data_IF_986986569330
#
_entry.id   IF_986986569330
#
_cell.length_a   1.000
_cell.length_b   1.000
_cell.length_c   1.000
_cell.angle_alpha   90.00
_cell.angle_beta   90.00
_cell.angle_gamma   90.00
#
_symmetry.space_group_name_H-M   'P 1'
#
loop_
_entity.id
_entity.type
_entity.pdbx_description
1 polymer ?
#
# COMPACT_ATOMS: atom_id res chain seq x y z
N UNK A 1 -15.33 -11.96 19.97
CA UNK A 1 -13.96 -11.81 20.58
C UNK A 1 -12.90 -12.43 19.84
N UNK A 2 -12.45 -11.59 19.88
CA UNK A 2 -10.86 -11.90 18.39
C UNK A 2 -10.00 -13.13 19.51
N UNK A 3 -10.73 -14.53 19.49
CA UNK A 3 -10.29 -15.40 19.98
C UNK A 3 -9.16 -16.06 19.15
N UNK A 4 -8.39 -16.72 19.51
CA UNK A 4 -6.61 -17.48 19.07
C UNK A 4 -6.08 -16.87 17.80
N UNK A 5 -6.34 -15.53 17.94
CA UNK A 5 -5.03 -14.82 17.31
C UNK A 5 -3.78 -15.12 17.05
N UNK A 6 -3.01 -15.23 16.22
CA UNK A 6 -1.10 -15.42 15.97
C UNK A 6 -0.95 -14.60 15.53
N UNK A 7 -1.54 -14.10 14.38
CA UNK A 7 -1.25 -13.30 13.45
C UNK A 7 -1.67 -12.34 12.95
N UNK A 8 -1.04 -11.04 13.17
CA UNK A 8 -1.89 -9.84 12.88
C UNK A 8 -1.46 -9.00 11.76
N UNK A 9 -1.87 -9.11 10.75
CA UNK A 9 -1.67 -8.42 9.26
C UNK A 9 -2.05 -7.17 9.21
N UNK A 10 -1.43 -6.25 8.60
CA UNK A 10 -1.91 -4.85 8.49
C UNK A 10 -1.72 -4.40 6.68
N UNK A 11 -2.39 -3.52 6.46
CA UNK A 11 -2.53 -2.58 4.90
C UNK A 11 -1.33 -1.69 5.48
N UNK A 12 -0.97 -1.05 4.27
CA UNK A 12 -0.06 -0.24 4.77
C UNK A 12 -0.23 1.49 4.55
N UNK A 13 -0.57 1.74 3.20
CA UNK A 13 -1.22 3.13 3.05
C UNK A 13 -2.48 3.50 3.41
N UNK A 14 -2.53 4.48 4.35
CA UNK A 14 -3.80 5.35 4.75
C UNK A 14 -3.86 4.63 6.49
N UNK A 15 -3.26 3.34 6.60
CA UNK A 15 -3.43 2.56 7.90
C UNK A 15 -2.21 2.77 8.48
N UNK A 16 -0.95 2.84 8.04
CA UNK A 16 0.29 2.76 8.63
C UNK A 16 0.65 4.00 8.58
N UNK A 17 0.83 5.14 7.45
CA UNK A 17 1.12 6.44 7.04
C UNK A 17 0.06 7.24 5.93
N UNK A 18 -0.19 8.36 5.88
CA UNK A 18 -1.42 8.73 4.88
C UNK A 18 -0.41 8.77 3.26
N UNK A 19 -0.80 8.24 2.89
CA UNK A 19 -0.72 7.78 1.78
C UNK A 19 -0.55 8.76 1.01
N UNK A 20 -1.33 9.89 0.21
CA UNK A 20 -1.48 10.87 -0.41
C UNK A 20 -0.43 12.15 -0.29
N UNK A 21 -0.06 12.16 0.46
CA UNK A 21 0.72 13.14 1.30
C UNK A 21 2.46 12.36 0.48
N UNK A 22 2.45 11.31 0.95
CA UNK A 22 3.66 10.24 0.49
C UNK A 22 4.19 10.66 -1.00
N UNK A 23 2.85 10.43 -1.76
CA UNK A 23 2.75 9.80 -3.09
C UNK A 23 2.87 11.43 -3.53
N UNK A 24 2.29 12.54 -3.16
CA UNK A 24 2.96 13.73 -3.74
C UNK A 24 4.45 13.96 -3.96
N UNK A 25 5.02 13.80 -2.37
CA UNK A 25 6.15 14.25 -2.49
C UNK A 25 6.97 13.20 -3.71
N UNK A 26 6.23 12.27 -3.88
CA UNK A 26 7.24 11.56 -4.67
C UNK A 26 7.09 11.92 -5.83
N UNK A 27 6.30 12.15 -6.19
CA UNK A 27 5.67 12.99 -7.66
C UNK A 27 6.40 14.13 -8.00
N UNK A 28 6.53 15.16 -6.98
CA UNK A 28 7.45 16.54 -7.49
C UNK A 28 8.84 15.88 -7.45
N UNK A 29 9.07 14.87 -6.25
CA UNK A 29 10.79 14.91 -6.71
C UNK A 29 11.05 13.95 -8.10
N UNK A 30 9.92 13.24 -8.39
CA UNK A 30 10.36 12.82 -9.84
C UNK A 30 10.08 13.94 -11.05
N UNK A 31 9.12 14.85 -10.77
CA UNK A 31 8.79 15.89 -11.92
C UNK A 31 10.15 16.92 -11.59
N UNK A 32 10.33 16.63 -10.66
CA UNK A 32 11.70 18.18 -10.50
C UNK A 32 13.02 17.30 -10.85
N UNK A 33 13.38 16.27 -10.89
CA UNK A 33 14.63 15.27 -11.47
C UNK A 33 14.15 15.37 -13.02
N UNK A 34 12.66 14.97 -13.28
CA UNK A 34 13.00 15.03 -15.29
C UNK A 34 12.99 16.05 -16.02
N UNK A 35 12.62 17.62 -15.02
CA UNK A 35 13.15 19.16 -15.46
C UNK A 35 14.44 19.09 -15.33
N UNK A 36 15.08 18.63 -14.44
CA UNK A 36 17.04 18.84 -14.72
C UNK A 36 17.52 17.61 -15.96
N UNK A 37 17.12 16.49 -16.09
CA UNK A 37 17.57 15.05 -17.02
C UNK A 37 17.23 15.42 -17.91
N UNK A 38 16.08 15.89 -18.26
CA UNK A 38 14.82 15.03 -19.70
C UNK A 38 14.20 16.67 -19.27
N UNK A 39 14.18 17.32 -19.99
CA UNK A 39 13.80 19.01 -19.89
C UNK A 39 12.70 19.22 -21.34
N UNK A 40 13.15 18.43 -22.22
CA UNK A 40 11.81 18.40 -22.92
C UNK A 40 10.33 17.60 -22.09
N UNK A 41 10.40 16.76 -21.88
CA UNK A 41 9.47 15.91 -21.33
C UNK A 41 8.55 17.07 -20.24
N UNK A 42 8.80 18.06 -19.50
CA UNK A 42 8.45 18.77 -19.12
C UNK A 42 8.10 20.31 -19.46
N UNK A 43 8.80 20.38 -20.29
CA UNK A 43 8.58 21.74 -21.50
C UNK A 43 7.18 21.73 -21.87
N UNK A 44 6.62 20.36 -22.07
CA UNK A 44 4.63 20.23 -22.19
C UNK A 44 4.12 20.22 -21.22
N UNK A 45 4.60 19.77 -20.09
CA UNK A 45 3.92 19.56 -19.18
C UNK A 45 3.85 20.28 -17.90
N UNK A 46 3.32 20.91 -16.91
CA UNK A 46 2.82 21.35 -15.54
C UNK A 46 3.36 19.71 -14.68
N UNK A 47 3.59 19.91 -12.90
CA UNK A 47 3.23 18.38 -12.31
C UNK A 47 2.00 18.12 -12.35
N UNK A 48 1.06 19.09 -12.26
CA UNK A 48 -0.57 18.75 -12.42
C UNK A 48 -0.86 17.34 -13.30
N UNK A 49 -0.30 18.24 -14.51
CA UNK A 49 -0.88 18.05 -15.84
C UNK A 49 0.21 16.63 -16.08
N UNK A 50 1.19 16.23 -15.69
CA UNK A 50 2.12 15.01 -15.99
C UNK A 50 1.39 13.88 -15.13
N UNK A 51 0.71 14.22 -13.61
CA UNK A 51 -0.14 13.60 -12.98
C UNK A 51 -1.31 13.09 -14.14
N UNK A 52 -1.46 13.75 -14.30
CA UNK A 52 -3.11 13.71 -14.94
C UNK A 52 -2.91 12.85 -16.11
N UNK A 53 -1.55 12.84 -17.20
CA UNK A 53 -1.47 12.13 -18.51
C UNK A 53 -1.48 10.62 -17.98
N UNK A 54 -0.54 10.66 -16.69
CA UNK A 54 -0.36 9.48 -15.98
C UNK A 54 -1.81 8.57 -15.62
N UNK A 55 -2.54 9.40 -15.28
CA UNK A 55 -3.96 8.61 -14.74
C UNK A 55 -4.73 8.04 -16.37
N UNK A 56 -4.67 9.02 -17.15
CA UNK A 56 -4.78 8.66 -18.21
C UNK A 56 -4.15 7.32 -18.83
N UNK A 57 -2.92 7.58 -18.81
CA UNK A 57 -2.36 6.65 -19.28
C UNK A 57 -2.22 5.28 -18.62
N UNK A 58 -2.97 4.75 -17.27
CA UNK A 58 -2.93 3.88 -16.90
C UNK A 58 -4.46 3.22 -16.93
N UNK A 59 -5.49 4.20 -17.33
CA UNK A 59 -7.08 3.54 -17.36
C UNK A 59 -7.03 3.14 -19.55
N UNK A 60 -5.90 2.87 -19.64
CA UNK A 60 -5.63 2.22 -21.21
C UNK A 60 -5.52 0.49 -20.54
N UNK A 61 -4.56 -0.07 -19.20
CA UNK A 61 -4.75 -1.24 -19.73
C UNK A 61 -5.27 -1.62 -17.96
N UNK A 62 -6.07 -2.42 -18.10
CA UNK A 62 -6.10 -3.04 -16.72
C UNK A 62 -5.66 -3.51 -15.32
N UNK A 63 -4.56 -4.17 -16.07
CA UNK A 63 -2.87 -4.50 -15.70
C UNK A 63 -2.78 -3.38 -14.44
N UNK A 64 -2.88 -2.15 -14.74
CA UNK A 64 -1.94 -0.82 -14.13
C UNK A 64 -2.71 -1.22 -12.78
N UNK A 65 -3.76 -1.61 -12.82
CA UNK A 65 -5.16 -1.60 -11.44
C UNK A 65 -4.06 -2.79 -10.39
N UNK A 66 -2.95 -3.75 -10.90
CA UNK A 66 -2.65 -4.35 -9.91
C UNK A 66 -1.08 -3.87 -9.76
N UNK A 67 -0.09 -3.98 -11.10
CA UNK A 67 1.50 -3.78 -11.17
C UNK A 67 1.17 -2.47 -11.26
N UNK A 68 1.42 -1.39 -10.43
CA UNK A 68 1.63 -0.13 -9.94
C UNK A 68 3.33 0.56 -10.48
N UNK A 69 4.19 -0.47 -10.39
CA UNK A 69 5.70 -0.44 -10.83
C UNK A 69 5.76 -0.64 -11.88
N UNK A 70 5.02 -1.58 -13.02
CA UNK A 70 5.12 -1.71 -14.29
C UNK A 70 4.20 -0.37 -14.69
N UNK A 71 3.06 -0.30 -14.35
CA UNK A 71 2.41 1.15 -14.71
C UNK A 71 3.32 2.51 -14.79
N UNK A 72 4.02 2.24 -13.96
CA UNK A 72 4.74 3.51 -13.59
C UNK A 72 5.98 3.57 -14.34
N UNK A 73 7.02 2.51 -14.83
CA UNK A 73 7.89 2.68 -15.53
C UNK A 73 7.45 2.32 -17.14
N UNK A 74 6.25 1.76 -17.25
CA UNK A 74 5.93 1.74 -18.89
C UNK A 74 5.17 3.21 -19.04
N UNK A 75 4.88 4.20 -18.32
CA UNK A 75 4.70 5.38 -18.49
C UNK A 75 5.71 6.32 -18.58
N UNK A 76 6.69 6.08 -18.12
CA UNK A 76 8.00 6.80 -18.03
C UNK A 76 8.62 6.34 -19.59
N UNK A 77 8.41 5.37 -20.02
CA UNK A 77 9.72 4.80 -20.93
C UNK A 77 8.82 5.70 -22.12
N UNK A 78 6.96 5.68 -22.08
CA UNK A 78 6.48 5.94 -22.96
C UNK A 78 6.83 7.64 -23.19
N UNK A 79 7.27 8.34 -21.51
CA UNK A 79 6.95 10.03 -21.68
C UNK A 79 8.60 10.39 -22.97
N UNK A 80 9.09 9.09 -22.34
CA UNK A 80 10.60 9.17 -23.19
C UNK A 80 10.52 8.92 -24.49
N UNK A 81 10.15 7.92 -24.77
CA UNK A 81 9.80 7.70 -26.76
C UNK A 81 9.18 8.65 -27.26
N UNK A 82 8.05 9.56 -26.55
CA UNK A 82 7.40 10.42 -27.05
C UNK A 82 7.92 12.48 -27.05
N UNK A 83 9.37 12.09 -26.29
CA UNK A 83 9.93 13.28 -26.29
C UNK A 83 11.52 13.26 -26.97
N UNK A 84 11.71 12.61 -27.32
CA UNK A 84 12.83 11.69 -28.28
C UNK A 84 14.05 11.73 -27.20
N UNK A 85 13.84 10.61 -26.36
CA UNK A 85 14.84 10.37 -25.25
C UNK A 85 15.00 8.51 -24.98
N UNK A 86 16.01 8.21 -24.82
CA UNK A 86 16.02 6.68 -24.47
C UNK A 86 14.58 6.76 -23.59
N UNK A 87 13.83 5.85 -24.09
CA UNK A 87 12.85 5.24 -23.12
C UNK A 87 12.80 4.13 -22.02
N UNK A 88 13.90 3.36 -22.01
CA UNK A 88 14.46 2.42 -21.30
C UNK A 88 15.47 3.47 -20.07
N UNK A 89 16.06 4.17 -20.41
CA UNK A 89 17.31 4.71 -19.87
C UNK A 89 15.90 5.81 -18.76
N UNK A 90 15.19 6.56 -19.46
CA UNK A 90 13.90 7.42 -18.59
C UNK A 90 13.51 6.39 -17.68
N UNK A 91 13.04 5.38 -18.48
CA UNK A 91 12.14 4.53 -17.61
C UNK A 91 13.01 3.91 -16.01
N UNK A 92 14.47 3.14 -16.64
CA UNK A 92 14.91 2.81 -15.43
C UNK A 92 15.15 4.03 -14.45
N UNK A 93 15.92 5.10 -14.70
CA UNK A 93 16.53 6.28 -13.62
C UNK A 93 15.47 6.96 -13.08
N UNK A 94 13.73 7.52 -13.69
CA UNK A 94 12.63 8.31 -13.22
C UNK A 94 12.42 7.02 -11.94
N UNK A 95 12.14 5.85 -13.08
CA UNK A 95 11.19 4.64 -11.88
C UNK A 95 11.80 4.52 -10.18
N UNK A 96 13.46 4.77 -10.53
CA UNK A 96 14.37 4.58 -8.99
C UNK A 96 14.39 6.04 -8.27
N UNK A 97 14.11 7.26 -8.94
CA UNK A 97 13.92 8.25 -8.24
C UNK A 97 12.77 8.68 -7.54
N UNK A 98 11.87 8.03 -7.81
CA UNK A 98 10.21 7.89 -7.57
C UNK A 98 9.70 6.77 -6.14
N UNK A 99 10.40 5.87 -6.73
CA UNK A 99 10.51 4.68 -5.49
C UNK A 99 11.59 4.80 -4.72
N UNK A 100 12.23 5.81 -4.22
CA UNK A 100 13.27 5.99 -2.95
C UNK A 100 12.13 7.15 -2.45
N UNK A 101 11.62 8.27 -3.16
CA UNK A 101 10.86 9.05 -2.81
C UNK A 101 9.53 8.37 -2.01
N UNK A 102 9.16 7.55 -2.88
CA UNK A 102 7.80 6.86 -1.98
C UNK A 102 8.28 6.06 -1.07
N UNK A 103 9.18 5.96 -0.77
CA UNK A 103 9.75 4.90 0.72
C UNK A 103 9.75 5.94 1.61
N UNK A 104 9.64 7.38 1.67
CA UNK A 104 10.14 8.25 2.64
C UNK A 104 8.26 8.62 3.47
N UNK A 105 8.40 7.83 3.66
CA UNK A 105 6.84 7.45 4.74
C UNK A 105 6.94 8.55 5.96
N UNK A 106 5.77 9.18 6.75
CA UNK A 106 5.89 9.39 7.50
C UNK A 106 4.73 8.75 8.49
N UNK A 107 5.11 7.93 9.09
CA UNK A 107 3.74 6.99 10.37
C UNK A 107 3.20 8.02 11.12
N UNK A 108 1.78 7.31 11.06
CA UNK A 108 1.36 7.91 12.31
C UNK A 108 1.80 7.51 13.08
N UNK A 109 1.92 8.97 14.66
CA UNK A 109 2.15 8.53 15.99
C UNK A 109 2.34 7.65 16.63
N UNK A 110 1.24 6.63 16.47
CA UNK A 110 0.53 5.79 17.32
C UNK A 110 1.26 3.98 16.93
N UNK A 111 1.81 4.25 15.38
CA UNK A 111 2.35 3.10 14.45
C UNK A 111 3.60 2.50 15.04
N UNK A 112 4.77 3.00 15.30
CA UNK A 112 5.99 2.46 15.47
C UNK A 112 6.05 1.86 16.97
N UNK A 113 5.47 2.61 17.79
CA UNK A 113 5.55 1.71 19.43
C UNK A 113 4.58 0.92 19.58
N UNK A 114 3.20 0.75 18.89
CA UNK A 114 2.18 0.40 18.90
C UNK A 114 2.93 -1.46 18.10
N UNK A 115 3.37 -1.56 17.08
CA UNK A 115 4.28 -2.47 16.38
C UNK A 115 5.21 -3.41 16.64
N UNK A 116 5.99 -2.60 17.81
CA UNK A 116 6.98 -2.67 18.48
C UNK A 116 6.36 -3.75 19.94
N UNK A 117 5.25 -3.24 20.72
CA UNK A 117 4.46 -3.91 21.78
C UNK A 117 3.94 -5.35 20.91
N UNK A 118 2.91 -4.95 19.91
CA UNK A 118 2.42 -6.21 18.99
C UNK A 118 3.54 -7.18 19.03
N UNK A 119 4.69 -6.71 18.11
CA UNK A 119 5.60 -7.80 17.88
C UNK A 119 5.91 -9.08 19.33
N UNK A 120 5.87 -8.37 20.48
CA UNK A 120 6.54 -9.25 21.54
C UNK A 120 4.93 -10.12 21.82
N UNK A 121 3.83 -10.27 21.19
CA UNK A 121 2.83 -11.10 21.65
C UNK A 121 2.51 -11.78 19.91
N UNK A 122 2.82 -11.51 19.37
CA UNK A 122 2.22 -11.84 17.94
C UNK A 122 3.02 -11.75 16.89
N UNK A 123 2.98 -12.40 16.01
CA UNK A 123 3.68 -12.44 14.62
C UNK A 123 3.30 -11.50 13.99
N UNK A 124 3.85 -10.99 13.19
CA UNK A 124 3.35 -9.62 12.10
C UNK A 124 3.60 -9.13 10.83
N UNK A 125 2.66 -9.55 10.03
CA UNK A 125 2.74 -9.10 8.70
C UNK A 125 2.36 -8.00 7.62
N UNK A 126 2.21 -8.20 6.56
CA UNK A 126 1.72 -6.76 5.56
C UNK A 126 1.17 -7.54 4.50
N UNK A 127 0.02 -6.91 3.95
CA UNK A 127 -0.97 -6.88 2.61
C UNK A 127 -1.25 -5.84 2.01
N UNK A 128 -0.52 -5.61 0.76
CA UNK A 128 -0.54 -4.22 0.15
C UNK A 128 -0.56 -4.17 -1.27
N UNK A 129 -1.51 -3.39 -2.02
CA UNK A 129 -1.93 -2.95 -2.96
C UNK A 129 -1.01 -2.06 -3.99
N UNK A 130 -0.36 -1.25 -2.88
CA UNK A 130 0.53 -0.63 -3.13
C UNK A 130 2.12 -0.80 -3.55
N UNK A 131 2.83 -0.23 -3.98
CA UNK A 131 4.73 -0.40 -3.81
C UNK A 131 5.66 0.13 -3.03
N UNK A 132 5.12 0.11 -1.31
CA UNK A 132 5.87 0.44 -0.01
C UNK A 132 6.70 -0.77 -0.08
N UNK A 133 8.05 -0.37 0.00
CA UNK A 133 8.83 -1.57 0.48
C UNK A 133 8.87 -1.55 1.99
N UNK A 134 8.71 -2.36 3.04
CA UNK A 134 8.18 -2.82 4.42
C UNK A 134 10.11 -2.59 5.03
N UNK A 135 10.54 -3.20 4.30
CA UNK A 135 12.58 -2.93 4.74
C UNK A 135 12.72 -1.51 4.12
N UNK A 136 12.33 -0.71 3.12
CA UNK A 136 12.61 0.89 2.87
C UNK A 136 12.23 1.63 3.67
N UNK A 137 11.21 1.07 3.71
CA UNK A 137 10.59 2.06 5.27
C UNK A 137 10.39 1.76 6.45
N UNK A 138 11.39 1.48 7.24
CA UNK A 138 12.22 0.64 8.36
C UNK A 138 11.42 -0.02 9.01
N UNK A 139 10.24 -0.78 8.09
CA UNK A 139 9.28 -2.17 8.90
C UNK A 139 9.91 -3.44 8.94
N UNK A 140 11.36 -3.65 8.68
CA UNK A 140 11.38 -5.18 7.95
C UNK A 140 12.16 -5.85 9.26
N UNK A 141 12.48 -5.05 10.48
CA UNK A 141 12.19 -5.46 11.97
C UNK A 141 11.79 -5.84 12.95
N UNK A 142 10.33 -5.73 12.02
CA UNK A 142 8.88 -5.59 12.74
C UNK A 142 8.19 -6.48 11.65
N UNK A 143 8.70 -6.70 10.85
CA UNK A 143 7.12 -7.44 9.84
C UNK A 143 8.03 -8.21 9.84
N UNK A 144 7.36 -9.75 9.58
CA UNK A 144 7.77 -11.24 9.31
C UNK A 144 7.91 -11.48 7.79
N UNK A 145 6.22 -11.38 7.37
CA UNK A 145 5.78 -11.66 5.67
C UNK A 145 4.84 -10.35 5.35
N UNK A 146 5.53 -9.71 3.96
CA UNK A 146 5.61 -8.58 3.49
C UNK A 146 4.78 -9.34 1.99
N UNK A 147 3.25 -9.09 2.16
CA UNK A 147 2.97 -9.40 0.44
C UNK A 147 1.92 -8.53 -0.42
N UNK A 148 2.63 -7.94 -1.75
CA UNK A 148 2.62 -7.20 -2.35
C UNK A 148 1.67 -7.78 -3.60
N UNK A 149 0.42 -6.64 -4.41
CA UNK A 149 -0.21 -7.15 -5.54
C UNK A 149 1.02 -7.47 -6.68
N UNK A 150 2.39 -6.61 -6.37
CA UNK A 150 2.71 -6.84 -7.81
C UNK A 150 3.55 -7.69 -7.82
N UNK A 151 3.88 -8.76 -6.68
CA UNK A 151 4.30 -10.33 -6.48
C UNK A 151 3.85 -10.91 -6.83
N UNK A 152 2.59 -10.75 -6.99
CA UNK A 152 1.49 -11.87 -7.19
C UNK A 152 0.90 -12.19 -8.39
N UNK A 153 0.47 -10.27 -8.86
CA UNK A 153 -0.48 -10.17 -9.76
C UNK A 153 -1.07 -10.18 -9.59
N UNK A 154 -1.97 -10.35 -8.25
CA UNK A 154 -3.12 -10.76 -7.88
C UNK A 154 -3.17 -9.31 -6.31
N UNK A 155 -4.56 -8.60 -6.34
CA UNK A 155 -4.64 -7.33 -5.59
C UNK A 155 -5.79 -7.63 -4.83
N UNK A 156 -5.57 -6.94 -3.40
CA UNK A 156 -7.17 -6.88 -2.69
C UNK A 156 -8.27 -6.38 -2.97
N UNK A 157 -9.20 -7.13 -3.23
CA UNK A 157 -10.10 -8.37 -2.17
C UNK A 157 -10.05 -9.89 -2.84
N UNK A 158 -9.04 -10.05 -4.28
CA UNK A 158 -9.10 -11.45 -4.08
C UNK A 158 -8.45 -12.53 -3.26
N UNK A 159 -9.20 -12.97 -3.16
CA UNK A 159 -8.95 -14.14 -1.30
C UNK A 159 -7.48 -15.04 -2.14
N UNK A 160 -6.65 -14.68 -3.13
CA UNK A 160 -5.45 -15.72 -3.44
C UNK A 160 -4.52 -14.59 -2.63
N UNK A 161 -4.48 -13.49 -2.42
CA UNK A 161 -3.82 -12.59 -1.86
C UNK A 161 -3.68 -12.71 -0.30
N UNK A 162 -4.59 -12.86 0.53
CA UNK A 162 -4.51 -13.31 1.72
C UNK A 162 -4.27 -14.68 1.72
N UNK A 163 -4.87 -15.48 1.04
CA UNK A 163 -4.33 -17.41 0.87
C UNK A 163 -2.55 -17.42 1.15
N UNK A 164 -2.08 -15.98 0.33
CA UNK A 164 -0.69 -16.24 -0.09
C UNK A 164 -0.10 -15.91 1.82
N UNK A 165 -0.42 -14.74 2.56
CA UNK A 165 0.18 -14.74 3.87
C UNK A 165 -0.08 -15.70 4.41
N UNK A 166 -1.25 -16.29 4.77
CA UNK A 166 -1.85 -17.46 5.46
C UNK A 166 -0.60 -18.94 5.36
N UNK A 167 -0.49 -18.81 4.07
CA UNK A 167 0.22 -20.15 3.96
C UNK A 167 1.87 -19.49 4.03
N UNK A 168 2.48 -17.99 4.08
CA UNK A 168 3.41 -18.10 4.21
C UNK A 168 3.77 -17.80 5.62
N UNK A 169 2.68 -17.24 6.40
CA UNK A 169 2.72 -17.97 8.05
C UNK A 169 2.58 -19.02 8.92
N UNK A 170 2.17 -20.40 7.63
CA UNK A 170 2.13 -21.51 8.21
C UNK A 170 0.87 -21.85 9.18
N UNK A 171 -0.04 -21.18 9.26
CA UNK A 171 -1.53 -20.34 9.88
C UNK A 171 -2.67 -20.42 9.14
N UNK A 172 -3.80 -20.96 10.11
CA UNK A 172 -5.15 -21.21 9.62
C UNK A 172 -5.92 -19.33 9.23
N UNK A 173 -6.65 -19.24 8.78
CA UNK A 173 -7.14 -17.83 7.85
C UNK A 173 -7.71 -17.55 9.41
N UNK A 174 -8.41 -18.25 10.18
CA UNK A 174 -8.88 -17.53 11.34
C UNK A 174 -8.40 -17.34 12.55
N UNK A 175 -6.91 -17.84 12.30
CA UNK A 175 -5.96 -17.50 13.42
C UNK A 175 -5.22 -15.99 12.97
N UNK A 176 -5.75 -15.60 11.88
CA UNK A 176 -4.75 -14.29 11.54
C UNK A 176 -6.19 -12.91 11.90
N UNK A 177 -5.65 -11.78 12.34
CA UNK A 177 -6.34 -10.85 11.99
C UNK A 177 -5.81 -9.81 11.11
N UNK A 178 -6.95 -9.07 10.62
CA UNK A 178 -6.41 -8.55 9.07
C UNK A 178 -7.02 -6.38 9.59
N UNK A 179 -5.94 -5.97 9.42
CA UNK A 179 -6.20 -4.63 9.94
C UNK A 179 -6.23 -3.60 8.63
N UNK A 180 -7.09 -2.83 8.51
CA UNK A 180 -6.78 -1.83 7.31
C UNK A 180 -7.88 -0.92 7.59
N UNK A 181 -7.55 0.19 6.21
CA UNK A 181 -8.39 1.28 6.13
C UNK A 181 -9.99 1.29 5.32
N UNK A 182 -9.73 0.37 4.38
CA UNK A 182 -10.36 0.32 3.29
C UNK A 182 -11.53 -0.54 3.19
N UNK A 183 -12.72 -0.20 3.49
CA UNK A 183 -14.08 -1.46 3.87
C UNK A 183 -14.01 -1.97 3.03
N UNK A 184 -13.97 -2.31 1.91
CA UNK A 184 -14.00 -3.31 0.42
C UNK A 184 -12.55 -4.24 0.77
N UNK A 185 -11.77 -3.31 0.42
CA UNK A 185 -10.32 -4.27 0.17
C UNK A 185 -9.76 -5.14 1.65
N UNK A 186 -9.69 -4.49 2.54
CA UNK A 186 -9.42 -4.85 3.97
C UNK A 186 -10.15 -5.65 4.98
N UNK A 187 -11.52 -4.87 4.94
CA UNK A 187 -12.71 -5.43 6.12
C UNK A 187 -12.94 -6.78 4.74
N UNK A 188 -13.87 -6.57 4.12
CA UNK A 188 -15.09 -7.28 3.35
C UNK A 188 -14.08 -8.55 2.77
N UNK A 189 -12.95 -8.33 2.41
CA UNK A 189 -11.99 -9.02 1.33
C UNK A 189 -11.31 -9.57 2.55
N UNK A 190 -10.81 -9.58 3.61
CA UNK A 190 -9.94 -10.56 4.23
C UNK A 190 -10.97 -11.12 4.70
N UNK A 191 -12.12 -10.98 5.27
CA UNK A 191 -13.48 -12.01 6.15
C UNK A 191 -13.90 -12.58 4.75
N UNK A 192 -14.03 -12.40 3.63
CA UNK A 192 -14.25 -13.45 2.66
C UNK A 192 -12.73 -14.48 2.16
N UNK A 193 -11.81 -14.41 3.23
CA UNK A 193 -10.78 -15.20 3.08
C UNK A 193 -10.48 -15.87 4.04
N UNK A 194 -11.47 -15.58 4.93
CA UNK A 194 -10.96 -16.34 6.19
C UNK A 194 -10.85 -15.76 7.41
N UNK A 195 -10.59 -14.41 7.47
CA UNK A 195 -9.37 -13.78 8.38
C UNK A 195 -10.71 -13.05 8.92
N UNK A 196 -10.41 -12.90 10.38
CA UNK A 196 -11.01 -11.77 11.20
C UNK A 196 -10.32 -10.42 10.81
N UNK A 197 -11.14 -9.10 10.87
CA UNK A 197 -11.03 -8.06 10.32
C UNK A 197 -11.26 -7.11 11.19
N UNK A 198 -10.45 -6.21 11.87
CA UNK A 198 -11.01 -5.03 12.35
C UNK A 198 -10.88 -3.33 11.19
N UNK A 199 -11.60 -2.86 10.82
CA UNK A 199 -11.51 -1.71 10.27
C UNK A 199 -10.71 -0.23 11.12
N UNK A 200 -9.97 0.21 10.61
CA UNK A 200 -8.99 1.42 11.45
C UNK A 200 -9.60 2.62 10.48
N UNK A 201 -9.99 3.01 10.98
CA UNK A 201 -11.25 4.63 10.47
C UNK A 201 -10.69 5.99 10.76
N UNK A 202 -9.35 6.04 11.00
CA UNK A 202 -8.88 7.09 11.18
C UNK A 202 -9.62 8.52 11.02
N UNK A 203 -9.99 9.15 9.67
CA UNK A 203 -11.14 9.88 9.08
C UNK A 203 -12.14 10.05 9.74
N UNK A 204 -12.89 8.85 10.78
CA UNK A 204 -14.03 9.47 11.44
C UNK A 204 -14.90 9.22 9.84
N UNK A 205 -14.85 8.38 8.91
CA UNK A 205 -15.27 8.56 7.64
C UNK A 205 -16.82 8.02 7.90
N UNK A 206 -17.87 7.84 7.56
CA UNK A 206 -19.08 6.99 7.31
C UNK A 206 -18.96 5.27 6.69
N UNK A 207 -19.21 4.22 7.51
CA UNK A 207 -19.27 3.09 6.78
C UNK A 207 -19.96 3.34 5.52
N UNK A 208 -19.37 2.33 4.75
CA UNK A 208 -20.50 2.45 3.43
C UNK A 208 -21.51 1.27 3.69
N UNK A 209 -22.97 2.10 3.43
CA UNK A 209 -24.32 1.04 3.92
C UNK A 209 -24.50 -0.04 2.92
N UNK A 210 -23.94 -0.64 1.78
CA UNK A 210 -23.88 -1.58 0.77
C UNK A 210 -23.14 -2.46 1.84
N UNK A 211 -21.84 -2.39 2.15
CA UNK A 211 -21.13 -3.37 2.61
C UNK A 211 -22.09 -3.54 3.86
N UNK A 212 -21.79 -5.01 4.50
CA UNK A 212 -21.69 -5.79 5.34
C UNK A 212 -20.90 -4.61 7.06
N UNK A 213 -21.39 -4.55 8.05
CA UNK A 213 -21.00 -4.05 8.79
C UNK A 213 -19.61 -4.28 9.74
N UNK A 214 -18.91 -4.17 9.94
CA UNK A 214 -17.61 -4.85 10.79
C UNK A 214 -17.57 -4.85 12.28
N UNK A 215 -17.34 -5.77 12.36
CA UNK A 215 -17.39 -6.40 13.79
C UNK A 215 -16.91 -5.24 14.74
N UNK A 216 -15.74 -4.86 14.38
CA UNK A 216 -14.53 -4.06 15.18
C UNK A 216 -14.50 -3.33 14.07
N UNK A 217 -14.55 -1.77 14.88
CA UNK A 217 -13.93 -0.70 14.50
C UNK A 217 -12.79 0.19 15.39
N UNK A 218 -11.77 0.26 15.04
CA UNK A 218 -10.75 1.58 15.92
C UNK A 218 -10.04 3.29 15.11
N UNK A 219 -9.88 3.72 15.60
CA UNK A 219 -9.58 4.73 14.78
C UNK A 219 -8.15 5.26 15.34
N UNK A 220 -7.70 4.57 15.81
CA UNK A 220 -5.95 4.35 15.60
C UNK A 220 -5.26 2.95 16.38
N UNK A 221 -4.47 2.57 16.45
CA UNK A 221 -3.72 1.65 16.99
C UNK A 221 -3.41 0.98 18.46
N UNK A 222 -3.77 2.53 19.17
CA UNK A 222 -3.60 2.29 20.64
C UNK A 222 -5.44 1.59 20.85
N UNK A 223 -5.90 2.11 20.36
CA UNK A 223 -7.73 1.35 20.74
C UNK A 223 -7.68 -0.12 19.95
N UNK A 224 -6.63 -0.60 19.00
CA UNK A 224 -6.30 -1.55 18.76
C UNK A 224 -6.13 -2.45 19.95
N UNK A 225 -4.64 -2.27 20.15
CA UNK A 225 -4.10 -3.03 21.31
C UNK A 225 -5.16 -2.84 22.87
N UNK A 226 -5.80 -2.05 22.97
CA UNK A 226 -7.09 -2.10 23.87
C UNK A 226 -7.97 -3.32 23.72
N UNK A 227 -8.29 -3.42 22.46
CA UNK A 227 -9.07 -4.33 21.84
C UNK A 227 -8.47 -5.81 21.89
N UNK A 228 -7.24 -5.77 21.59
CA UNK A 228 -6.42 -7.46 21.70
C UNK A 228 -6.23 -7.50 23.25
N UNK A 229 -6.45 -6.73 24.70
CA UNK A 229 -6.02 -6.75 25.45
C UNK A 229 -7.64 -7.52 26.63
N UNK A 230 -8.51 -7.41 25.86
CA UNK A 230 -10.11 -7.73 26.68
C UNK A 230 -10.61 -9.47 26.12
#
# INVERSE_FOLDING_TARGET
>A
MLNQIRVIAFDLDDTLWPCMPTIRRAEETLYRWLSRHYPRITQGFDDEEIVTYRREFSARDQRYSIDMTGMRRDFLHHLGEIHDYDGEQVAREGFEVFFEARQQVEFYEDVLPCLQRLKGRFRLGTISNGNASVEHVGLGDLIEHAVSASDLMVAKPDPLIYQHLAQRFDTRPEEILYVGDHPHYDVVGSIDAGYQAVWINRDAIPWPQQLPQPEYQVSDLHQLETLLSD
#
